data_IF_427407782342
#
_entry.id   IF_427407782342
#
_cell.length_a   1.000
_cell.length_b   1.000
_cell.length_c   1.000
_cell.angle_alpha   90.00
_cell.angle_beta   90.00
_cell.angle_gamma   90.00
#
_symmetry.space_group_name_H-M   'P 1'
#
loop_
_entity.id
_entity.type
_entity.pdbx_description
1 polymer ?
#
# COMPACT_ATOMS: atom_id res chain seq x y z
N UNK A 1 -10.12 -16.75 -11.59
CA UNK A 1 -9.51 -16.31 -10.60
C UNK A 1 -10.46 -16.40 -9.45
N UNK A 2 -9.83 -16.50 -7.95
CA UNK A 2 -10.62 -16.61 -6.21
C UNK A 2 -10.52 -15.20 -6.30
N UNK A 3 -11.14 -14.38 -5.88
CA UNK A 3 -11.51 -13.46 -5.24
C UNK A 3 -11.03 -13.10 -3.45
N UNK A 4 -9.61 -13.54 -3.32
CA UNK A 4 -9.12 -13.80 -2.08
C UNK A 4 -7.85 -12.84 -1.55
N UNK A 5 -7.90 -12.66 -0.42
CA UNK A 5 -6.44 -12.26 0.07
C UNK A 5 -5.55 -13.57 -0.02
N UNK A 6 -4.81 -13.41 -0.65
CA UNK A 6 -3.68 -14.94 -1.43
C UNK A 6 -2.48 -14.89 -0.34
N UNK A 7 -1.99 -13.86 0.08
CA UNK A 7 -0.67 -13.65 0.45
C UNK A 7 -0.15 -12.73 1.77
N UNK A 8 0.01 -13.26 2.77
CA UNK A 8 0.66 -12.12 3.99
C UNK A 8 2.06 -12.50 4.22
N UNK A 9 2.89 -11.03 3.50
CA UNK A 9 4.04 -11.25 3.61
C UNK A 9 4.45 -10.22 4.99
N UNK A 10 5.25 -10.58 5.58
CA UNK A 10 6.12 -10.04 6.90
C UNK A 10 7.60 -10.10 7.17
N UNK A 11 8.59 -8.99 6.95
CA UNK A 11 9.98 -9.11 6.70
C UNK A 11 10.25 -8.22 8.31
N UNK A 12 11.06 -8.95 8.81
CA UNK A 12 11.59 -8.54 9.99
C UNK A 12 13.32 -8.69 10.02
N UNK A 13 14.08 -7.19 10.64
CA UNK A 13 15.67 -7.28 10.71
C UNK A 13 15.79 -8.29 11.95
N UNK A 14 17.45 -8.80 12.01
CA UNK A 14 18.08 -9.25 12.78
C UNK A 14 18.12 -8.96 13.99
N UNK A 15 17.19 -7.85 14.77
CA UNK A 15 16.34 -7.54 15.87
C UNK A 15 15.20 -7.82 16.24
N UNK A 16 14.41 -8.48 15.03
CA UNK A 16 13.08 -8.69 15.23
C UNK A 16 12.00 -8.11 14.71
N UNK A 17 12.66 -6.36 14.39
CA UNK A 17 11.73 -5.02 14.26
C UNK A 17 11.39 -5.47 13.05
N UNK A 18 10.09 -5.15 12.75
CA UNK A 18 9.30 -5.33 11.10
C UNK A 18 9.60 -4.87 10.68
N UNK A 19 9.91 -4.96 8.85
CA UNK A 19 10.65 -3.74 8.15
C UNK A 19 9.52 -3.71 6.79
N UNK A 20 9.06 -4.95 6.64
CA UNK A 20 8.02 -4.82 6.08
C UNK A 20 6.73 -5.62 5.57
N UNK A 21 5.17 -5.09 5.57
CA UNK A 21 4.31 -5.81 5.72
C UNK A 21 3.31 -5.43 4.36
N UNK A 22 3.48 -6.81 3.58
CA UNK A 22 2.72 -6.64 2.15
C UNK A 22 1.82 -7.76 2.10
N UNK A 23 0.42 -7.20 1.78
CA UNK A 23 -0.32 -8.00 1.10
C UNK A 23 -0.72 -8.22 -0.22
N UNK A 24 -0.69 -9.41 -0.53
CA UNK A 24 -1.49 -10.00 -2.15
C UNK A 24 -2.79 -10.47 -1.98
N UNK A 25 -3.75 -9.56 -3.63
CA UNK A 25 -5.44 -9.95 -3.10
C UNK A 25 -5.48 -9.80 -4.67
N UNK A 26 -6.70 -10.63 -4.65
CA UNK A 26 -7.44 -10.35 -5.83
C UNK A 26 -6.80 -11.33 -7.26
N UNK A 27 -7.09 -11.11 -8.36
CA UNK A 27 -5.97 -11.30 -9.50
C UNK A 27 -4.61 -11.28 -9.21
N UNK A 28 -4.03 -9.99 -9.25
CA UNK A 28 -2.92 -9.52 -9.41
C UNK A 28 -3.02 -7.82 -8.82
N UNK A 29 -3.37 -7.66 -7.11
CA UNK A 29 -2.97 -6.16 -6.72
C UNK A 29 -2.12 -6.81 -5.47
N UNK A 30 -1.80 -5.25 -4.71
CA UNK A 30 -0.98 -5.33 -3.76
C UNK A 30 -1.04 -4.30 -2.71
N UNK A 31 -0.62 -4.44 -1.82
CA UNK A 31 -0.58 -3.59 -0.73
C UNK A 31 0.63 -3.54 0.23
N UNK A 32 1.39 -2.70 0.13
CA UNK A 32 3.07 -2.49 1.01
C UNK A 32 2.96 -1.71 2.25
N UNK A 33 3.62 -1.95 2.82
CA UNK A 33 4.27 -0.72 3.67
C UNK A 33 5.27 -1.32 4.26
N UNK A 34 6.21 -0.80 4.06
CA UNK A 34 7.64 -0.92 4.02
C UNK A 34 8.92 0.37 4.44
N UNK A 35 9.69 0.04 5.46
CA UNK A 35 11.13 0.94 5.25
C UNK A 35 11.90 0.81 4.67
N UNK A 36 12.23 2.19 4.21
CA UNK A 36 13.47 2.18 3.40
C UNK A 36 14.35 3.50 3.86
N UNK A 37 15.53 2.82 4.47
CA UNK A 37 16.49 3.39 5.55
C UNK A 37 15.88 4.40 6.73
N UNK A 38 15.46 5.09 6.74
CA UNK A 38 14.66 6.21 7.79
C UNK A 38 13.15 6.88 7.35
N UNK A 39 12.71 6.16 6.02
CA UNK A 39 11.41 6.60 5.54
C UNK A 39 10.73 5.50 5.55
N UNK A 40 9.51 5.18 5.82
CA UNK A 40 8.29 4.47 5.51
C UNK A 40 7.94 4.76 4.28
N UNK A 41 7.80 3.50 3.47
CA UNK A 41 7.45 3.86 2.16
C UNK A 41 5.47 2.99 2.16
N UNK A 42 4.51 3.63 1.81
CA UNK A 42 3.21 2.75 1.47
C UNK A 42 3.14 2.86 0.06
N UNK A 43 3.51 1.50 -0.57
CA UNK A 43 2.47 0.90 -1.96
C UNK A 43 1.59 0.41 -2.06
N UNK A 44 1.15 0.88 -3.54
CA UNK A 44 -0.49 0.15 -3.17
C UNK A 44 -0.14 -0.44 -5.30
N UNK A 45 -0.44 -1.62 -5.54
CA UNK A 45 -0.46 -2.18 -7.24
C UNK A 45 -1.10 -2.78 -7.69
N UNK A 46 -1.16 -2.76 -9.34
CA UNK A 46 -1.74 -3.70 -9.68
C UNK A 46 -1.33 -4.26 -10.72
N UNK A 47 -0.85 -5.74 -11.07
CA UNK A 47 0.14 -6.04 -12.09
C UNK A 47 1.47 -5.38 -12.08
N UNK A 48 1.74 -4.58 -13.01
CA UNK A 48 2.45 -3.55 -13.32
C UNK A 48 2.27 -2.03 -13.41
N UNK A 49 1.62 -1.80 -12.99
CA UNK A 49 0.93 -0.20 -12.17
C UNK A 49 0.94 -0.28 -10.47
N UNK A 50 0.97 0.92 -10.12
CA UNK A 50 1.41 1.51 -8.87
C UNK A 50 2.00 2.93 -8.66
N UNK A 51 1.97 2.96 -7.49
CA UNK A 51 2.15 4.13 -6.76
C UNK A 51 2.98 3.54 -5.75
N UNK A 52 3.85 4.98 -5.41
CA UNK A 52 4.64 4.58 -3.80
C UNK A 52 5.14 6.03 -3.43
N UNK A 53 4.13 5.96 -2.06
CA UNK A 53 4.55 7.22 -1.23
C UNK A 53 5.29 7.04 0.04
N UNK A 54 6.14 8.40 0.33
CA UNK A 54 6.72 8.34 1.37
C UNK A 54 5.51 8.56 2.67
N UNK A 55 5.32 7.91 3.73
CA UNK A 55 4.50 8.16 4.68
C UNK A 55 5.44 8.74 6.03
N UNK A 56 6.70 8.99 5.80
CA UNK A 56 7.40 9.55 7.02
C UNK A 56 7.20 10.97 6.72
N UNK A 57 6.74 11.84 5.66
CA UNK A 57 6.34 13.00 5.26
C UNK A 57 4.78 12.67 5.60
N UNK A 58 4.31 13.06 6.62
CA UNK A 58 2.91 13.25 6.79
C UNK A 58 2.14 14.66 6.25
N UNK A 59 1.86 13.91 5.10
CA UNK A 59 1.65 15.14 4.10
C UNK A 59 1.03 15.14 2.68
N UNK A 60 -0.22 15.34 2.82
CA UNK A 60 -1.16 15.51 1.66
C UNK A 60 -1.34 14.53 0.47
N UNK A 61 -0.09 13.90 0.14
CA UNK A 61 0.26 12.80 -1.31
C UNK A 61 -0.91 11.78 -0.90
N UNK A 62 -0.81 11.44 0.20
CA UNK A 62 -1.73 9.90 -0.07
C UNK A 62 -3.05 10.10 0.06
N UNK A 63 -3.43 11.57 0.81
CA UNK A 63 -5.20 11.94 0.79
C UNK A 63 -5.37 12.80 -0.34
N UNK A 64 -4.49 13.66 -0.94
CA UNK A 64 -4.94 13.81 -2.20
C UNK A 64 -4.63 12.73 -3.46
N UNK A 65 -4.44 11.29 -3.30
CA UNK A 65 -4.55 10.50 -3.92
C UNK A 65 -5.95 9.77 -3.62
N UNK A 66 -5.88 9.93 -2.44
CA UNK A 66 -7.67 9.44 -2.29
C UNK A 66 -8.71 10.47 -2.56
N UNK A 67 -8.95 12.02 -2.46
CA UNK A 67 -9.47 12.74 -2.74
C UNK A 67 -9.86 12.84 -4.32
N UNK A 68 -8.64 12.53 -4.94
CA UNK A 68 -8.77 12.66 -6.51
C UNK A 68 -9.45 11.32 -7.34
N UNK A 69 -9.39 9.93 -6.49
CA UNK A 69 -9.68 8.89 -6.57
C UNK A 69 -11.31 9.10 -6.43
N UNK A 70 -11.36 9.39 -5.28
CA UNK A 70 -12.99 9.98 -4.54
C UNK A 70 -13.71 10.56 -5.67
N UNK A 71 -13.21 11.50 -5.92
CA UNK A 71 -13.42 13.35 -6.88
C UNK A 71 -14.03 12.19 -8.32
N UNK A 72 -13.22 11.09 -8.99
CA UNK A 72 -13.44 10.19 -10.38
C UNK A 72 -14.43 8.84 -10.14
N UNK A 73 -14.36 8.47 -8.89
CA UNK A 73 -15.18 7.31 -8.34
C UNK A 73 -16.05 7.70 -7.59
N UNK A 74 -17.07 8.54 -7.20
CA UNK A 74 -17.65 8.80 -5.74
C UNK A 74 -18.64 7.64 -5.45
N UNK A 75 -18.49 6.79 -6.00
CA UNK A 75 -19.07 5.15 -5.37
C UNK A 75 -18.28 4.42 -4.67
N UNK A 76 -17.21 4.68 -4.49
CA UNK A 76 -16.28 4.34 -4.30
C UNK A 76 -15.95 4.67 -2.72
N UNK A 77 -16.60 5.89 -2.75
CA UNK A 77 -16.29 6.34 -0.85
C UNK A 77 -16.65 5.22 0.44
N UNK A 78 -15.65 5.63 1.14
CA UNK A 78 -15.67 4.85 2.63
C UNK A 78 -15.57 6.06 3.54
N UNK A 79 -17.03 6.29 4.03
CA UNK A 79 -17.22 7.47 5.01
C UNK A 79 -18.02 6.63 6.14
#
# INVERSE_FOLDING_TARGET
>A
MRESIRELDVKKDEAGNITSVGIVFGPHYFVEVKQEGSRVKFVLGATHHGFEVDASEIGQGLEEMIYAIREKFPETAID
#
